data_IF_585953302561
#
_entry.id   IF_585953302561
#
_cell.length_a   1.000
_cell.length_b   1.000
_cell.length_c   1.000
_cell.angle_alpha   90.00
_cell.angle_beta   90.00
_cell.angle_gamma   90.00
#
_symmetry.space_group_name_H-M   'P 1'
#
loop_
_entity.id
_entity.type
_entity.pdbx_description
1 polymer ?
#
# COMPACT_ATOMS: atom_id res chain seq x y z
N UNK A 1 6.17 -30.23 -14.07
CA UNK A 1 6.36 -30.41 -15.20
C UNK A 1 5.64 -31.74 -15.58
N UNK A 2 4.10 -31.10 -16.40
CA UNK A 2 3.71 -31.98 -16.67
C UNK A 2 4.01 -32.85 -18.00
N UNK A 3 3.71 -34.06 -17.97
CA UNK A 3 4.12 -34.88 -19.04
C UNK A 3 3.29 -34.66 -20.44
N UNK A 4 3.98 -34.17 -21.80
CA UNK A 4 3.58 -33.64 -22.58
C UNK A 4 2.73 -35.25 -23.19
N UNK A 5 1.42 -34.66 -23.09
CA UNK A 5 0.47 -35.99 -24.33
C UNK A 5 0.98 -36.17 -25.13
N UNK A 6 1.58 -36.59 -25.98
CA UNK A 6 1.81 -37.07 -27.39
C UNK A 6 0.01 -37.45 -28.01
N UNK A 7 -0.64 -36.98 -27.90
CA UNK A 7 -1.98 -37.89 -28.83
C UNK A 7 -2.97 -37.00 -29.57
N UNK A 8 -3.41 -37.55 -30.69
CA UNK A 8 -4.46 -36.95 -31.46
C UNK A 8 -5.88 -36.12 -30.87
N UNK A 9 -5.90 -37.08 -29.39
CA UNK A 9 -7.37 -36.45 -28.87
C UNK A 9 -6.10 -35.50 -27.32
N UNK A 10 -5.20 -34.80 -27.19
CA UNK A 10 -4.31 -34.56 -25.92
C UNK A 10 -5.39 -33.17 -25.63
N UNK A 11 -5.98 -32.55 -25.27
CA UNK A 11 -6.58 -31.59 -24.57
C UNK A 11 -5.07 -30.70 -24.78
N UNK A 12 -5.60 -29.81 -25.34
CA UNK A 12 -3.92 -28.56 -24.82
C UNK A 12 -4.75 -27.73 -24.10
N UNK A 13 -4.56 -28.17 -23.05
CA UNK A 13 -4.98 -26.94 -21.71
C UNK A 13 -3.63 -26.26 -22.15
N UNK A 14 -4.37 -24.62 -22.23
CA UNK A 14 -3.37 -23.61 -22.43
C UNK A 14 -2.48 -23.15 -20.95
N UNK A 15 -1.51 -23.18 -21.11
CA UNK A 15 -0.89 -22.89 -19.98
C UNK A 15 -0.44 -21.35 -19.16
N UNK A 16 -0.98 -20.53 -20.19
CA UNK A 16 -1.35 -19.41 -19.80
C UNK A 16 -2.72 -19.38 -18.98
N UNK A 17 -3.56 -20.26 -19.03
CA UNK A 17 -4.82 -20.34 -18.58
C UNK A 17 -5.11 -21.16 -17.34
N UNK A 18 -4.13 -21.34 -17.09
CA UNK A 18 -3.89 -22.15 -15.08
C UNK A 18 -3.49 -21.66 -14.19
N UNK A 19 -4.57 -21.16 -13.30
CA UNK A 19 -4.36 -20.72 -11.99
C UNK A 19 -3.41 -21.25 -11.25
N UNK A 20 -2.52 -19.95 -10.73
CA UNK A 20 -1.17 -20.53 -10.37
C UNK A 20 -1.30 -21.29 -8.96
N UNK A 21 -2.24 -20.20 -8.17
CA UNK A 21 -2.80 -20.77 -6.85
C UNK A 21 -3.05 -22.29 -6.83
N UNK A 22 -3.92 -22.84 -8.01
CA UNK A 22 -4.11 -24.28 -8.31
C UNK A 22 -3.47 -24.86 -8.22
N UNK A 23 -2.02 -24.87 -8.76
CA UNK A 23 -0.81 -25.02 -9.10
C UNK A 23 0.07 -25.25 -7.82
N UNK A 24 0.09 -24.15 -7.23
CA UNK A 24 0.96 -24.38 -6.44
C UNK A 24 -0.01 -24.98 -5.28
N UNK A 25 -0.98 -25.24 -4.98
CA UNK A 25 -2.25 -26.15 -3.96
C UNK A 25 -1.36 -27.63 -4.05
N UNK A 26 -0.87 -28.00 -5.52
CA UNK A 26 -0.59 -29.68 -6.09
C UNK A 26 0.40 -29.75 -5.58
N UNK A 27 1.41 -29.11 -5.32
CA UNK A 27 3.32 -29.08 -5.03
C UNK A 27 3.53 -30.44 -4.54
N UNK A 28 3.98 -31.08 -4.60
CA UNK A 28 4.56 -31.77 -3.90
C UNK A 28 6.41 -32.08 -3.36
N UNK A 29 6.84 -32.93 -2.34
CA UNK A 29 7.88 -32.68 -2.03
C UNK A 29 9.18 -33.00 -3.45
N UNK A 30 8.99 -33.60 -4.37
CA UNK A 30 9.60 -34.57 -5.82
C UNK A 30 9.69 -33.13 -6.37
N UNK A 31 9.04 -31.90 -6.19
CA UNK A 31 8.84 -30.29 -7.75
C UNK A 31 10.08 -29.94 -7.00
N UNK A 32 9.38 -29.85 -5.54
CA UNK A 32 11.05 -28.92 -5.27
C UNK A 32 12.48 -29.32 -4.80
N UNK A 33 12.62 -30.91 -5.62
CA UNK A 33 13.80 -31.59 -5.31
C UNK A 33 14.19 -31.25 -6.68
N UNK A 34 13.35 -31.08 -7.77
CA UNK A 34 13.44 -30.94 -9.23
C UNK A 34 13.96 -29.27 -8.95
N UNK A 35 12.79 -28.65 -8.52
CA UNK A 35 13.46 -27.40 -8.26
C UNK A 35 15.04 -26.78 -7.90
N UNK A 36 15.43 -27.37 -7.02
CA UNK A 36 17.05 -27.71 -6.61
C UNK A 36 17.17 -27.65 -5.36
N UNK A 37 15.97 -27.79 -4.58
CA UNK A 37 15.99 -28.03 -3.37
C UNK A 37 16.41 -29.62 -2.74
N UNK A 38 17.73 -29.43 -1.13
CA UNK A 38 18.52 -30.82 -1.13
C UNK A 38 17.02 -31.70 -0.67
N UNK A 39 17.43 -33.14 -1.30
CA UNK A 39 16.04 -33.97 -0.76
C UNK A 39 16.72 -34.21 1.37
N UNK A 40 17.91 -34.03 2.07
CA UNK A 40 18.06 -33.95 2.79
C UNK A 40 17.33 -32.86 3.66
N UNK A 41 17.19 -31.83 3.40
CA UNK A 41 16.59 -30.50 3.25
C UNK A 41 14.83 -30.50 3.28
N UNK A 42 14.71 -31.14 2.53
CA UNK A 42 12.88 -31.58 2.05
C UNK A 42 12.34 -32.59 3.23
N UNK A 43 13.36 -33.42 3.39
CA UNK A 43 13.14 -34.89 4.53
C UNK A 43 12.97 -34.02 6.07
N UNK A 44 13.36 -33.18 6.28
CA UNK A 44 13.50 -32.42 7.73
C UNK A 44 12.33 -32.01 7.72
N UNK A 45 11.79 -31.35 6.69
CA UNK A 45 11.08 -29.95 6.72
C UNK A 45 9.17 -30.89 6.60
N UNK A 46 8.63 -31.64 7.36
CA UNK A 46 7.63 -32.49 7.56
C UNK A 46 5.96 -31.40 6.48
N UNK A 47 6.05 -30.35 6.99
CA UNK A 47 5.31 -29.74 6.67
C UNK A 47 5.47 -28.30 5.57
N UNK A 48 4.62 -28.68 3.94
CA UNK A 48 4.97 -28.03 3.24
C UNK A 48 2.97 -27.03 3.20
N UNK A 49 2.96 -25.59 2.40
CA UNK A 49 2.11 -24.73 2.99
C UNK A 49 2.19 -23.95 1.77
N UNK A 50 1.23 -23.93 0.40
CA UNK A 50 0.77 -23.13 -0.61
C UNK A 50 0.16 -21.57 0.28
N UNK A 51 0.93 -21.01 -0.29
CA UNK A 51 0.69 -19.66 -0.14
C UNK A 51 -0.56 -18.75 -1.70
N UNK A 52 -1.74 -18.70 -1.21
CA UNK A 52 -2.62 -17.71 -2.08
C UNK A 52 -2.47 -16.36 -2.44
N UNK A 53 -2.39 -16.11 -3.58
CA UNK A 53 -2.33 -14.19 -3.89
C UNK A 53 -3.53 -13.40 -3.51
N UNK A 54 -3.08 -12.48 -2.55
CA UNK A 54 -3.69 -11.86 -1.58
C UNK A 54 -4.63 -11.20 -2.54
N UNK A 55 -5.69 -10.84 -2.25
CA UNK A 55 -7.17 -10.15 -2.75
C UNK A 55 -6.79 -8.74 -2.45
N UNK A 56 -7.76 -8.01 -3.13
CA UNK A 56 -7.53 -6.71 -2.97
C UNK A 56 -8.13 -5.84 -1.72
N UNK A 57 -9.02 -6.87 -1.26
CA UNK A 57 -9.78 -6.56 0.48
C UNK A 57 -9.00 -6.63 1.14
N UNK A 58 -8.07 -8.13 0.73
CA UNK A 58 -7.08 -8.06 2.06
C UNK A 58 -5.88 -7.24 2.39
N UNK A 59 -5.42 -6.73 1.12
CA UNK A 59 -4.39 -5.52 1.04
C UNK A 59 -5.12 -4.13 2.03
N UNK A 60 -6.03 -4.27 1.64
CA UNK A 60 -6.51 -2.73 2.04
C UNK A 60 -6.80 -3.14 4.02
N UNK A 61 -7.22 -4.71 4.22
CA UNK A 61 -7.17 -4.56 5.33
C UNK A 61 -5.54 -4.60 5.98
N UNK A 62 -4.69 -5.36 5.29
CA UNK A 62 -3.21 -4.93 5.97
C UNK A 62 -3.02 -3.22 5.85
N UNK A 63 -3.24 -2.48 5.12
CA UNK A 63 -2.94 -1.24 5.36
C UNK A 63 -4.02 -0.50 6.60
N UNK A 64 -4.93 -1.12 7.34
CA UNK A 64 -5.63 -0.26 8.25
C UNK A 64 -5.67 -1.20 9.06
N UNK A 65 -6.18 -2.03 9.47
CA UNK A 65 -6.05 -3.46 10.74
C UNK A 65 -5.11 -3.62 11.53
N UNK A 66 -3.89 -3.92 11.51
CA UNK A 66 -2.90 -4.31 11.84
C UNK A 66 -2.38 -3.62 13.23
N UNK A 67 -1.87 -4.10 14.22
CA UNK A 67 -1.51 -3.25 15.22
C UNK A 67 -0.29 -2.05 15.02
N UNK A 68 0.39 -2.30 14.32
CA UNK A 68 1.39 -1.44 13.37
C UNK A 68 1.25 -1.68 11.65
N UNK A 69 -0.37 -1.35 11.78
CA UNK A 69 -0.36 -0.95 10.43
C UNK A 69 0.25 0.45 9.59
N UNK A 70 0.95 0.60 8.35
CA UNK A 70 1.62 1.53 7.61
C UNK A 70 0.74 2.47 8.08
N UNK A 71 -0.43 2.76 7.72
CA UNK A 71 -1.84 4.18 7.81
C UNK A 71 -1.55 4.53 9.25
N UNK A 72 -1.16 3.85 10.38
CA UNK A 72 -1.14 3.92 12.07
C UNK A 72 0.82 4.32 11.90
N UNK A 73 1.26 3.92 11.40
CA UNK A 73 2.98 4.61 11.52
C UNK A 73 2.85 6.09 10.99
N UNK A 74 2.44 6.36 10.28
CA UNK A 74 2.18 7.41 9.40
C UNK A 74 1.44 8.48 9.97
N UNK A 75 0.47 7.97 10.15
CA UNK A 75 -0.97 9.20 11.68
C UNK A 75 0.32 9.56 12.59
N UNK A 76 1.09 8.62 13.45
CA UNK A 76 1.52 8.90 14.30
C UNK A 76 3.28 9.33 14.19
N UNK A 77 3.56 9.52 13.12
CA UNK A 77 4.47 10.22 12.61
C UNK A 77 4.12 11.72 12.59
N UNK A 78 3.21 12.22 11.59
CA UNK A 78 2.95 13.30 11.36
C UNK A 78 1.89 13.81 12.99
N UNK A 79 1.56 13.32 13.93
CA UNK A 79 1.22 13.76 15.19
C UNK A 79 2.80 14.68 15.66
N UNK A 80 3.55 13.83 15.70
CA UNK A 80 4.94 14.60 15.93
C UNK A 80 5.23 15.91 15.57
N UNK A 81 4.50 16.47 14.34
CA UNK A 81 4.60 17.66 13.66
C UNK A 81 3.68 18.07 14.31
N UNK A 82 2.27 17.86 14.36
CA UNK A 82 1.02 18.26 15.50
C UNK A 82 0.16 18.18 14.03
N UNK A 83 0.13 17.64 13.09
CA UNK A 83 -0.78 17.65 11.99
C UNK A 83 -1.13 16.29 11.70
N UNK A 84 -2.97 16.47 12.09
CA UNK A 84 -3.30 15.43 11.94
C UNK A 84 -3.54 14.59 9.93
N UNK A 85 -3.05 13.66 10.54
CA UNK A 85 -3.33 12.73 9.02
C UNK A 85 -4.86 11.83 9.19
N UNK A 86 -5.14 11.86 8.13
CA UNK A 86 -6.31 11.05 7.55
C UNK A 86 -6.16 10.46 6.09
N UNK A 87 -6.13 9.37 5.59
CA UNK A 87 -6.27 8.97 4.48
C UNK A 87 -7.80 8.00 4.37
N UNK A 88 -8.54 8.61 2.98
CA UNK A 88 -9.44 8.19 2.63
C UNK A 88 -9.87 6.58 2.15
N UNK A 89 -11.24 6.31 2.46
CA UNK A 89 -10.81 4.62 1.79
C UNK A 89 -10.53 4.42 0.28
N UNK A 90 -11.15 5.11 -0.30
CA UNK A 90 -10.27 5.36 -1.90
C UNK A 90 -9.04 5.60 -2.17
N UNK A 91 -8.41 6.30 -1.51
CA UNK A 91 -7.02 5.90 -1.38
C UNK A 91 -6.22 4.73 -0.72
N UNK A 92 -6.67 4.77 0.35
CA UNK A 92 -6.27 2.78 0.40
C UNK A 92 -6.83 1.80 -0.55
N UNK A 93 -7.80 1.66 -1.39
CA UNK A 93 -7.97 1.14 -2.46
C UNK A 93 -7.53 1.01 -3.80
N UNK A 94 -7.02 2.35 -3.87
CA UNK A 94 -6.23 2.87 -5.12
C UNK A 94 -4.58 2.16 -4.48
N UNK A 95 -3.76 2.30 -3.64
CA UNK A 95 -2.93 1.87 -3.44
C UNK A 95 -2.73 -0.13 -3.23
N UNK A 96 -3.96 -0.65 -3.09
CA UNK A 96 -4.13 -1.87 -2.83
C UNK A 96 -4.07 -2.32 -4.82
N UNK A 97 -5.25 -1.39 -5.45
CA UNK A 97 -5.08 -1.71 -7.02
C UNK A 97 -4.05 -1.45 -7.32
N UNK A 98 -3.03 -0.44 -7.18
CA UNK A 98 -1.30 -0.34 -7.68
C UNK A 98 -0.67 -1.54 -7.18
N UNK A 99 -1.13 -2.10 -5.95
CA UNK A 99 -0.04 -2.86 -5.56
C UNK A 99 -0.26 -4.42 -6.63
N UNK A 100 -1.86 -5.08 -7.09
CA UNK A 100 -2.39 -5.88 -7.93
C UNK A 100 -1.63 -5.49 -9.03
N UNK A 101 -1.75 -4.17 -9.66
CA UNK A 101 -1.25 -3.81 -11.12
C UNK A 101 0.04 -4.38 -11.21
N UNK A 102 1.00 -3.53 -10.15
CA UNK A 102 2.52 -4.16 -10.56
C UNK A 102 2.80 -5.53 -10.16
N UNK A 103 1.79 -6.73 -9.50
CA UNK A 103 2.36 -7.38 -8.79
C UNK A 103 3.34 -8.12 -7.52
N UNK A 104 3.17 -7.10 -7.18
CA UNK A 104 4.43 -6.78 -5.88
C UNK A 104 4.17 -7.16 -4.63
N UNK A 105 2.45 -7.71 -4.77
CA UNK A 105 1.95 -8.28 -3.28
C UNK A 105 1.72 -7.35 -1.91
N UNK A 106 2.09 -7.72 -1.11
CA UNK A 106 1.98 -6.77 0.38
C UNK A 106 3.13 -6.15 0.44
N UNK A 107 4.36 -6.44 -0.08
CA UNK A 107 5.44 -5.65 0.01
C UNK A 107 5.81 -4.26 -0.47
N UNK A 108 4.43 -4.11 -1.44
CA UNK A 108 4.76 -3.17 -2.52
C UNK A 108 4.09 -2.33 -2.29
N UNK A 109 3.44 -2.69 -1.32
CA UNK A 109 1.88 -2.04 -0.16
C UNK A 109 2.69 -0.29 0.04
N UNK A 110 3.97 -1.03 0.81
CA UNK A 110 4.77 0.31 1.93
C UNK A 110 5.65 0.86 0.80
N UNK A 111 6.28 0.59 -0.57
CA UNK A 111 7.16 1.46 -1.90
C UNK A 111 5.68 2.18 -1.74
N UNK A 112 4.67 1.62 -2.34
CA UNK A 112 3.51 2.85 -2.82
C UNK A 112 3.57 3.84 -2.34
N UNK A 113 2.96 3.71 -0.74
CA UNK A 113 2.56 4.45 -0.08
C UNK A 113 3.84 5.62 0.58
N UNK A 114 5.32 4.84 0.71
CA UNK A 114 6.31 5.82 0.47
C UNK A 114 6.51 6.65 -0.09
N UNK A 115 6.51 6.35 -1.39
CA UNK A 115 6.09 7.43 -2.77
C UNK A 115 5.65 8.34 -2.39
N UNK A 116 3.92 8.03 -2.67
CA UNK A 116 3.32 9.12 -2.27
C UNK A 116 3.04 10.03 -0.80
N UNK A 117 4.02 9.34 -0.10
CA UNK A 117 3.85 10.09 0.95
C UNK A 117 5.74 11.28 1.39
N UNK A 118 6.32 10.43 0.65
CA UNK A 118 7.80 11.87 0.43
C UNK A 118 7.70 13.02 0.25
N UNK A 119 6.89 13.46 -0.30
CA UNK A 119 6.67 15.02 -0.91
C UNK A 119 6.05 15.61 0.61
N UNK A 120 5.18 14.70 1.46
CA UNK A 120 4.49 15.59 2.04
C UNK A 120 5.10 15.82 3.37
N UNK A 121 6.05 14.59 3.91
CA UNK A 121 6.93 14.45 5.10
C UNK A 121 7.80 15.61 4.75
N UNK A 122 8.15 16.12 3.21
CA UNK A 122 9.07 17.20 3.27
C UNK A 122 8.49 18.82 4.01
N UNK A 123 7.09 18.75 2.70
CA UNK A 123 6.70 20.05 3.10
C UNK A 123 6.21 20.39 4.38
N UNK A 124 5.34 19.29 5.06
CA UNK A 124 4.65 19.38 5.97
C UNK A 124 5.60 20.33 7.44
N UNK A 125 6.38 19.49 7.48
CA UNK A 125 7.64 20.29 8.15
C UNK A 125 7.78 21.92 8.77
N UNK A 126 8.31 21.78 7.51
CA UNK A 126 8.22 23.61 6.98
C UNK A 126 7.12 24.37 6.87
N UNK A 127 5.79 23.69 7.35
CA UNK A 127 4.39 24.79 7.10
C UNK A 127 3.59 24.42 8.31
N UNK A 128 4.17 25.74 9.55
CA UNK A 128 3.70 25.45 10.37
C UNK A 128 1.83 26.44 11.01
N UNK A 129 1.55 26.30 9.33
CA UNK A 129 -0.05 26.41 9.53
C UNK A 129 -0.63 24.98 9.26
N UNK A 130 -0.54 24.03 8.67
CA UNK A 130 -1.06 22.82 8.63
C UNK A 130 -1.56 22.04 9.33
N UNK A 131 -2.84 22.01 9.42
CA UNK A 131 -3.56 21.40 11.05
C UNK A 131 -4.01 19.79 10.66
N UNK A 132 -4.47 19.80 9.73
CA UNK A 132 -5.12 18.18 9.14
C UNK A 132 -4.67 18.75 7.49
N UNK A 133 -4.18 17.27 7.03
CA UNK A 133 -4.05 16.50 6.02
C UNK A 133 -4.61 15.29 5.94
N UNK A 134 -5.42 15.59 4.42
CA UNK A 134 -6.29 14.03 4.24
C UNK A 134 -5.78 13.97 3.11
N UNK A 135 -5.59 12.78 2.92
CA UNK A 135 -4.72 11.67 1.06
C UNK A 135 -5.92 11.45 0.93
N UNK A 136 -5.99 11.85 -0.76
CA UNK A 136 -6.91 10.86 -1.22
C UNK A 136 -6.81 10.67 -2.34
N UNK A 137 -7.17 9.77 -3.11
CA UNK A 137 -6.94 9.03 -4.58
C UNK A 137 -5.93 9.40 -5.34
N UNK A 138 -6.09 10.89 -5.61
CA UNK A 138 -5.37 11.76 -6.65
C UNK A 138 -4.01 12.15 -6.30
N UNK A 139 -3.79 11.87 -5.21
CA UNK A 139 -2.56 11.68 -4.33
C UNK A 139 -1.36 10.26 -4.19
N UNK A 140 -2.03 9.61 -4.53
CA UNK A 140 -1.38 8.01 -4.18
C UNK A 140 -1.12 7.95 -6.25
N UNK A 141 -2.03 8.31 -7.16
CA UNK A 141 -2.08 8.88 -8.96
C UNK A 141 -0.86 9.50 -8.97
N UNK A 142 -0.36 10.32 -8.19
CA UNK A 142 0.30 11.70 -8.27
C UNK A 142 -0.09 12.03 -9.03
N UNK A 143 -1.52 12.55 -9.47
CA UNK A 143 -2.29 13.78 -10.20
C UNK A 143 -2.79 14.69 -9.57
N UNK A 144 -3.08 15.09 -8.07
CA UNK A 144 -3.52 15.96 -7.89
C UNK A 144 -2.74 15.86 -6.12
N UNK A 145 -3.08 17.16 -5.77
CA UNK A 145 -2.28 17.50 -4.09
C UNK A 145 -3.71 17.21 -2.98
N UNK A 146 -3.05 16.76 -2.24
CA UNK A 146 -3.88 16.24 -0.75
C UNK A 146 -4.79 17.71 -0.29
N UNK A 147 -6.00 17.27 0.58
CA UNK A 147 -6.53 18.20 0.95
C UNK A 147 -5.94 19.00 2.44
N UNK A 148 -5.68 20.06 2.03
CA UNK A 148 -5.18 20.68 3.01
C UNK A 148 -6.36 21.45 4.31
N UNK A 149 -5.98 21.68 5.32
CA UNK A 149 -7.04 22.00 6.37
C UNK A 149 -6.01 23.07 7.02
N UNK A 150 -5.83 24.48 7.21
CA UNK A 150 -5.46 25.28 7.71
C UNK A 150 -6.20 25.19 9.26
N UNK A 151 -5.94 24.93 10.28
CA UNK A 151 -6.06 25.02 11.67
C UNK A 151 -5.12 26.63 12.17
N UNK A 152 -6.34 27.69 11.99
CA UNK A 152 -6.07 28.83 12.29
C UNK A 152 -6.06 28.83 13.77
N UNK A 153 -5.36 28.69 14.66
CA UNK A 153 -5.10 29.34 16.23
C UNK A 153 -5.17 27.88 16.85
N UNK A 154 -4.66 26.78 16.88
CA UNK A 154 -4.71 25.54 17.89
C UNK A 154 -3.37 25.23 18.19
N UNK A 155 -2.38 25.81 18.58
CA UNK A 155 -1.03 25.92 18.85
C UNK A 155 -1.14 26.33 20.19
N UNK A 156 -1.83 26.77 20.75
CA UNK A 156 -2.34 27.49 22.20
C UNK A 156 -3.07 26.61 23.32
N UNK A 157 -3.98 25.92 22.20
CA UNK A 157 -4.65 25.07 22.90
C UNK A 157 -4.62 23.80 23.74
N UNK A 158 -5.24 23.49 24.84
CA UNK A 158 -4.82 21.89 25.16
C UNK A 158 -6.04 20.90 24.56
N UNK A 159 -5.09 19.50 23.68
CA UNK A 159 -5.77 18.81 23.13
C UNK A 159 -6.91 17.95 23.66
N UNK A 160 -7.63 18.65 24.96
CA UNK A 160 -9.44 18.09 25.02
C UNK A 160 -10.44 18.99 24.63
N UNK A 161 -9.77 20.21 23.90
CA UNK A 161 -11.39 20.78 23.34
C UNK A 161 -11.22 20.92 21.84
N UNK A 162 -10.49 19.86 21.00
CA UNK A 162 -10.40 19.41 19.49
C UNK A 162 -11.99 18.88 19.25
N UNK A 163 -13.18 18.10 20.15
CA UNK A 163 -13.88 17.69 19.99
C UNK A 163 -15.46 18.69 19.53
N UNK A 164 -14.97 20.34 19.37
CA UNK A 164 -16.25 21.08 18.66
C UNK A 164 -16.07 22.08 18.20
N UNK A 165 -16.41 21.74 16.58
CA UNK A 165 -16.33 23.08 15.57
C UNK A 165 -15.69 23.84 15.10
N UNK A 166 -14.51 23.36 15.02
CA UNK A 166 -13.49 24.39 14.37
C UNK A 166 -13.67 24.71 12.96
N UNK A 167 -14.35 25.62 12.26
CA UNK A 167 -14.47 26.08 10.78
C UNK A 167 -12.98 25.82 10.53
N UNK A 168 -12.42 24.48 9.31
CA UNK A 168 -11.46 24.29 8.69
C UNK A 168 -11.51 25.06 7.47
N UNK A 169 -11.13 26.09 7.01
CA UNK A 169 -10.68 26.63 5.86
C UNK A 169 -9.86 25.82 5.04
N UNK A 170 -10.46 25.03 3.62
CA UNK A 170 -9.91 24.14 2.40
C UNK A 170 -8.64 25.89 1.77
N UNK A 171 -7.50 25.30 2.43
CA UNK A 171 -6.45 26.51 1.70
C UNK A 171 -6.35 25.71 -0.01
N UNK A 172 -6.74 26.54 -0.96
CA UNK A 172 -5.93 26.27 -1.58
C UNK A 172 -4.70 26.74 -2.71
N UNK A 173 -4.31 25.48 -2.93
CA UNK A 173 -2.67 26.30 -2.69
C UNK A 173 -2.74 26.11 -4.61
N UNK A 174 -1.94 27.31 -5.33
CA UNK A 174 -2.14 27.43 -6.61
C UNK A 174 -0.74 26.61 -7.81
N UNK A 175 -1.32 25.88 -8.26
CA UNK A 175 -0.33 24.41 -8.72
C UNK A 175 0.98 25.07 -9.25
N UNK A 176 1.37 26.69 -9.58
CA UNK A 176 2.53 26.80 -10.29
C UNK A 176 3.60 26.50 -9.34
N UNK A 177 3.25 26.96 -7.55
CA UNK A 177 4.51 26.79 -6.84
C UNK A 177 5.62 25.70 -6.31
N UNK A 178 4.90 24.20 -7.38
CA UNK A 178 5.78 23.01 -7.23
C UNK A 178 6.63 23.04 -8.41
N UNK A 179 6.08 23.57 -9.46
CA UNK A 179 6.40 23.58 -10.87
C UNK A 179 8.15 24.08 -10.30
N UNK A 180 8.08 24.62 -9.72
CA UNK A 180 9.45 26.31 -10.06
C UNK A 180 10.82 25.54 -9.26
N UNK A 181 10.32 24.90 -7.93
CA UNK A 181 11.41 24.50 -7.29
C UNK A 181 12.05 23.37 -7.98
N UNK A 182 11.95 22.17 -8.47
CA UNK A 182 11.90 21.41 -9.05
C UNK A 182 12.73 21.96 -10.71
N UNK A 183 12.84 23.34 -10.87
CA UNK A 183 13.95 23.58 -11.92
C UNK A 183 15.04 24.37 -11.57
N UNK A 184 15.47 24.48 -10.35
CA UNK A 184 16.53 25.43 -9.98
C UNK A 184 17.63 24.44 -9.28
#
# INVERSE_FOLDING_TARGET
>A
MSAGSIGFNAEVVNRNEMDIDELLRQVEPRDLTKFGLIPEFIGRVPVMVSLEQLTKEAMVRILSEPKNALTKQYKKLFELDDVKLEFTPEALEEVANLAVKRKIGARGLRSILENAMMDLMYEIPSDDTVGICTITKDVIDKTGEPDWYIVMQLRQLPVNLLQTDCVAEKKERSPDRFREKIRG
#
